data_IF_130617402205
#
_entry.id   IF_130617402205
#
_cell.length_a   1.000
_cell.length_b   1.000
_cell.length_c   1.000
_cell.angle_alpha   90.00
_cell.angle_beta   90.00
_cell.angle_gamma   90.00
#
_symmetry.space_group_name_H-M   'P 1'
#
loop_
_entity.id
_entity.type
_entity.pdbx_description
1 polymer ?
#
# COMPACT_ATOMS: atom_id res chain seq x y z
N UNK A 1 1.54 -1.16 23.75
CA UNK A 1 2.51 -1.69 23.01
C UNK A 1 1.77 -2.35 21.85
N UNK A 2 0.76 -2.32 21.18
CA UNK A 2 -0.13 -2.25 20.04
C UNK A 2 0.42 -0.89 19.15
N UNK A 3 0.43 -0.09 19.69
CA UNK A 3 0.39 1.60 18.84
C UNK A 3 1.79 1.59 18.39
N UNK A 4 2.56 0.82 18.79
CA UNK A 4 3.79 0.59 18.14
C UNK A 4 4.07 0.11 16.86
N UNK A 5 3.28 -1.26 17.34
CA UNK A 5 3.45 -2.56 16.07
C UNK A 5 2.41 -1.70 14.75
N UNK A 6 1.56 -0.79 15.22
CA UNK A 6 0.52 -0.34 14.11
C UNK A 6 1.37 0.54 13.37
N UNK A 7 2.16 1.71 14.00
CA UNK A 7 2.71 2.42 13.68
C UNK A 7 3.92 2.19 12.62
N UNK A 8 4.55 1.20 12.97
CA UNK A 8 5.61 0.22 12.49
C UNK A 8 4.82 -0.31 10.82
N UNK A 9 4.01 -0.99 10.87
CA UNK A 9 3.46 -1.91 10.14
C UNK A 9 2.70 -0.67 8.52
N UNK A 10 1.90 0.65 9.61
CA UNK A 10 1.73 1.72 8.70
C UNK A 10 2.98 2.23 7.78
N UNK A 11 4.08 2.40 8.64
CA UNK A 11 5.13 3.22 8.31
C UNK A 11 5.79 1.90 6.93
N UNK A 12 6.04 0.77 7.46
CA UNK A 12 6.76 -0.07 6.20
C UNK A 12 5.36 -0.04 5.21
N UNK A 13 4.28 -0.08 5.18
CA UNK A 13 3.36 0.22 4.06
C UNK A 13 3.19 1.77 3.37
N UNK A 14 3.48 2.44 3.79
CA UNK A 14 3.43 4.02 3.03
C UNK A 14 5.23 3.76 2.42
N UNK A 15 6.09 3.01 2.30
CA UNK A 15 7.54 2.73 2.52
C UNK A 15 7.24 2.39 1.14
N UNK A 16 6.84 0.71 0.85
CA UNK A 16 6.41 0.43 0.14
C UNK A 16 5.68 1.28 -1.35
N UNK A 17 4.61 1.72 -0.73
CA UNK A 17 3.75 2.99 -1.62
C UNK A 17 4.84 3.64 -2.39
N UNK A 18 5.55 4.55 -1.40
CA UNK A 18 6.42 5.71 -1.87
C UNK A 18 8.18 4.72 -3.23
N UNK A 19 8.43 4.05 -2.29
CA UNK A 19 9.11 3.33 -2.82
C UNK A 19 9.39 1.51 -3.30
N UNK A 20 8.18 1.25 -4.56
CA UNK A 20 8.59 0.40 -5.29
C UNK A 20 9.90 -0.31 -5.63
N UNK A 21 9.87 -1.64 -5.31
CA UNK A 21 11.49 -2.50 -5.44
C UNK A 21 11.54 -1.81 -7.17
N UNK A 22 12.59 -1.92 -7.42
CA UNK A 22 13.20 -1.46 -8.74
C UNK A 22 13.03 -2.90 -10.13
N UNK A 23 12.38 -3.63 -9.54
CA UNK A 23 11.92 -4.82 -10.67
C UNK A 23 10.54 -4.89 -9.91
N UNK A 24 9.68 -4.79 -9.16
CA UNK A 24 8.38 -4.86 -8.80
C UNK A 24 7.56 -4.41 -9.78
N UNK A 25 6.59 -5.08 -11.03
CA UNK A 25 5.66 -4.73 -11.54
C UNK A 25 4.75 -3.94 -10.75
N UNK A 26 3.99 -2.74 -11.28
CA UNK A 26 2.98 -2.14 -10.16
C UNK A 26 2.13 -2.78 -9.83
N UNK A 27 1.64 -4.00 -10.76
CA UNK A 27 0.16 -4.57 -10.21
C UNK A 27 0.56 -5.83 -8.80
N UNK A 28 1.79 -6.23 -8.85
CA UNK A 28 2.46 -6.75 -7.90
C UNK A 28 3.00 -5.60 -7.03
N UNK A 29 2.66 -4.43 -7.23
CA UNK A 29 3.41 -3.28 -5.74
C UNK A 29 1.75 -3.46 -4.92
N UNK A 30 1.03 -2.95 -6.18
CA UNK A 30 -0.36 -3.14 -5.85
C UNK A 30 -1.27 -4.28 -4.96
N UNK A 31 -0.80 -5.31 -5.09
CA UNK A 31 -1.20 -6.52 -4.39
C UNK A 31 -0.47 -7.11 -3.32
N UNK A 32 0.92 -6.62 -2.95
CA UNK A 32 1.71 -6.36 -1.75
C UNK A 32 1.25 -5.30 -0.79
N UNK A 33 0.22 -4.37 -1.46
CA UNK A 33 -0.14 -3.22 -0.33
C UNK A 33 -1.62 -3.89 0.14
N UNK A 34 -2.06 -4.55 -0.87
CA UNK A 34 -3.05 -5.23 -0.39
C UNK A 34 -2.88 -6.23 0.59
N UNK A 35 -2.18 -7.00 0.77
CA UNK A 35 -1.70 -8.29 1.62
C UNK A 35 -1.07 -7.48 2.64
N UNK A 36 -0.33 -6.70 2.72
CA UNK A 36 0.03 -5.51 3.85
C UNK A 36 -1.15 -5.13 4.24
N UNK A 37 -1.93 -4.52 4.12
CA UNK A 37 -3.11 -3.87 4.67
C UNK A 37 -4.64 -4.74 5.32
N UNK A 38 -4.89 -6.17 4.68
CA UNK A 38 -4.87 -7.45 5.25
C UNK A 38 -4.31 -7.55 6.33
N UNK A 39 -3.49 -8.09 6.29
CA UNK A 39 -2.49 -8.31 7.70
C UNK A 39 -2.34 -7.55 8.51
N UNK A 40 -2.54 -5.99 8.42
CA UNK A 40 -2.94 -5.58 9.46
C UNK A 40 -4.16 -5.20 9.93
N UNK A 41 -5.06 -5.57 9.63
CA UNK A 41 -6.70 -5.84 10.32
C UNK A 41 -6.88 -6.97 10.49
N UNK A 42 -6.30 -8.41 10.10
CA UNK A 42 -6.61 -9.50 10.79
C UNK A 42 -5.45 -8.87 12.20
N UNK A 43 -4.57 -8.59 12.32
CA UNK A 43 -4.22 -8.39 13.14
C UNK A 43 -4.36 -7.63 14.59
N UNK A 44 -5.54 -6.60 14.18
CA UNK A 44 -6.83 -5.81 15.02
C UNK A 44 -5.67 -4.69 15.25
N UNK A 45 -4.51 -4.35 14.05
CA UNK A 45 -3.64 -3.18 14.36
C UNK A 45 -4.49 -1.78 13.74
N UNK A 46 -4.86 -2.51 12.66
CA UNK A 46 -6.05 -0.94 11.74
C UNK A 46 -7.68 -1.55 12.10
N UNK A 47 -8.70 -0.71 11.72
CA UNK A 47 -10.28 -1.16 11.42
C UNK A 47 -10.35 -1.08 10.14
N UNK A 48 -11.66 -1.85 9.69
CA UNK A 48 -11.61 -2.19 8.14
C UNK A 48 -12.03 -1.15 7.15
N UNK A 49 -12.45 0.42 8.06
CA UNK A 49 -12.73 1.43 8.22
C UNK A 49 -11.00 2.07 6.89
N UNK A 50 -10.33 2.02 7.94
CA UNK A 50 -8.70 2.58 7.86
C UNK A 50 -7.85 1.49 6.68
N UNK A 51 -8.64 0.43 6.61
CA UNK A 51 -8.17 -0.14 5.43
C UNK A 51 -8.42 -0.20 4.27
N UNK A 52 -9.76 0.16 4.32
CA UNK A 52 -10.81 0.61 2.56
C UNK A 52 -9.45 2.47 2.21
N UNK A 53 -9.23 2.99 3.20
CA UNK A 53 -8.57 4.04 2.62
C UNK A 53 -7.12 3.86 2.35
N UNK A 54 -6.61 2.95 3.02
CA UNK A 54 -5.26 2.26 2.23
C UNK A 54 -5.46 1.33 0.96
N UNK A 55 -6.19 0.67 0.83
CA UNK A 55 -6.98 0.47 -0.53
C UNK A 55 -7.01 1.17 -1.46
N UNK A 56 -7.19 2.61 -1.22
CA UNK A 56 -7.93 3.30 -1.74
C UNK A 56 -6.69 4.27 -2.13
N UNK A 57 -5.50 4.70 -1.30
CA UNK A 57 -4.35 5.23 -1.79
C UNK A 57 -3.78 4.39 -2.41
N UNK A 58 -3.34 2.71 -2.12
CA UNK A 58 -2.76 2.13 -3.18
C UNK A 58 -3.48 2.47 -4.56
N UNK A 59 -4.87 2.23 -4.53
CA UNK A 59 -5.50 2.28 -5.95
C UNK A 59 -4.73 4.19 -6.67
N UNK A 60 -5.09 5.04 -5.91
CA UNK A 60 -4.74 6.12 -6.64
C UNK A 60 -3.15 6.47 -7.26
N UNK A 61 -2.54 5.47 -6.66
CA UNK A 61 -0.87 5.48 -6.83
C UNK A 61 -0.99 4.71 -7.65
N UNK A 62 -1.45 3.33 -7.84
CA UNK A 62 -1.30 2.43 -8.87
C UNK A 62 -1.51 3.26 -10.64
N UNK A 63 -3.13 3.81 -10.40
CA UNK A 63 -3.45 4.73 -11.20
C UNK A 63 -2.41 5.33 -11.69
N UNK A 64 -2.21 6.35 -11.02
CA UNK A 64 -1.21 7.52 -11.07
C UNK A 64 0.05 6.77 -12.05
N UNK A 65 0.66 6.11 -11.22
CA UNK A 65 1.67 5.50 -11.72
C UNK A 65 2.08 4.83 -13.48
N UNK A 66 0.81 4.20 -13.75
CA UNK A 66 -0.08 3.35 -14.87
C UNK A 66 -0.43 4.30 -15.60
N UNK A 67 -0.98 5.68 -15.61
CA UNK A 67 -1.33 6.97 -15.68
C UNK A 67 0.13 7.58 -16.91
N UNK A 68 0.75 7.48 -15.76
CA UNK A 68 2.47 8.29 -15.80
C UNK A 68 3.41 7.52 -17.11
N UNK A 69 2.69 6.46 -17.39
CA UNK A 69 3.41 5.64 -18.30
C UNK A 69 3.01 5.49 -19.64
N UNK A 70 2.28 6.37 -19.76
CA UNK A 70 0.83 6.08 -21.44
C UNK A 70 1.31 7.50 -22.06
N UNK A 71 2.05 8.53 -21.67
CA UNK A 71 1.92 10.17 -22.39
C UNK A 71 3.63 10.27 -22.62
N UNK A 72 4.37 9.44 -22.58
CA UNK A 72 5.82 9.99 -23.35
C UNK A 72 6.00 8.91 -24.35
N UNK A 73 5.78 8.93 -25.45
CA UNK A 73 6.70 8.66 -26.85
C UNK A 73 6.03 9.09 -27.61
#
# INVERSE_FOLDING_TARGET
MTDVLRQDALAAWYKLLAHPEIRMDVEEQYDELLKAADEMERKGLISSAEWRTLVREAGVAFSSATEGVGKGT
#
